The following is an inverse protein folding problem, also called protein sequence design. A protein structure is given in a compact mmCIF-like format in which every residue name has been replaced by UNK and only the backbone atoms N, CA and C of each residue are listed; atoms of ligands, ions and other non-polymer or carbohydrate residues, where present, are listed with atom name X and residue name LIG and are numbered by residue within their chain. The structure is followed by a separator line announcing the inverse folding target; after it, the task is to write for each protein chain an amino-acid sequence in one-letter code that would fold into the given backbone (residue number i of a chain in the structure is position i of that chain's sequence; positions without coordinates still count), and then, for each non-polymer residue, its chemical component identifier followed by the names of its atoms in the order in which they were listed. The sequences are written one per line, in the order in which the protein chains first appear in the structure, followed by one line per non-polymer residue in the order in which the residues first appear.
data_IF_995350713065
#
_entry.id   IF_995350713065
#
_cell.length_a   1.000
_cell.length_b   1.000
_cell.length_c   1.000
_cell.angle_alpha   90.00
_cell.angle_beta   90.00
_cell.angle_gamma   90.00
#
_symmetry.space_group_name_H-M   'P 1'
#
loop_
_entity.id
_entity.type
_entity.pdbx_description
1 polymer ?
#
# COMPACT_ATOMS: atom_id res chain seq x y z
N UNK A 1 2.53 16.97 6.76
CA UNK A 1 3.80 15.69 6.37
C UNK A 1 4.17 15.94 4.70
N UNK A 2 3.19 16.36 4.08
CA UNK A 2 3.68 16.69 2.30
C UNK A 2 4.13 17.72 2.30
N UNK A 3 4.00 18.82 2.81
CA UNK A 3 4.70 20.10 2.40
C UNK A 3 6.30 19.75 2.67
N UNK A 4 6.45 18.77 4.02
CA UNK A 4 8.23 18.67 4.31
C UNK A 4 9.05 18.03 3.44
N UNK A 5 8.06 16.93 2.97
CA UNK A 5 8.75 16.00 1.75
C UNK A 5 9.37 17.06 0.53
N UNK A 6 8.43 17.87 0.30
CA UNK A 6 8.36 18.88 -1.06
C UNK A 6 9.80 19.62 -0.82
N UNK A 7 10.09 20.26 0.45
CA UNK A 7 11.12 21.06 0.73
C UNK A 7 12.58 20.17 0.91
N UNK A 8 12.18 18.72 1.52
CA UNK A 8 13.55 18.05 1.60
C UNK A 8 13.70 17.67 -0.27
N UNK A 9 13.27 17.28 -0.50
CA UNK A 9 13.18 17.14 -2.09
C UNK A 9 14.07 17.84 -2.78
N UNK A 10 13.24 19.91 -2.69
CA UNK A 10 13.73 20.81 -3.32
C UNK A 10 15.33 21.18 -2.53
N UNK A 11 15.97 20.55 -1.95
CA UNK A 11 17.11 20.69 -1.29
C UNK A 11 17.94 19.68 -1.37
N UNK A 12 17.65 19.16 -1.48
CA UNK A 12 18.46 17.68 -2.34
C UNK A 12 18.79 17.84 -3.21
N UNK A 13 17.94 18.41 -4.34
CA UNK A 13 18.11 18.99 -5.91
C UNK A 13 19.06 19.99 -5.66
N UNK A 14 19.10 21.55 -5.11
CA UNK A 14 20.02 22.14 -5.18
C UNK A 14 21.37 21.44 -4.82
N UNK A 15 21.22 20.95 -3.86
CA UNK A 15 23.09 20.58 -2.73
C UNK A 15 23.13 19.79 -4.70
N UNK A 16 22.74 18.60 -4.90
CA UNK A 16 23.14 18.05 -6.67
C UNK A 16 23.33 19.18 -7.88
N UNK A 17 22.50 20.27 -8.13
CA UNK A 17 23.00 21.19 -8.78
C UNK A 17 23.68 21.89 -8.26
N UNK A 18 24.69 22.24 -7.20
CA UNK A 18 25.95 22.94 -6.58
C UNK A 18 27.10 21.97 -6.75
N UNK A 19 26.64 20.49 -6.40
CA UNK A 19 28.35 19.45 -6.87
C UNK A 19 28.74 19.26 -7.93
N UNK A 20 27.60 19.60 -9.54
CA UNK A 20 28.14 19.65 -10.81
C UNK A 20 29.21 20.92 -11.36
N UNK A 21 30.39 20.61 -11.15
CA UNK A 21 31.34 21.28 -12.44
C UNK A 21 31.65 21.01 -13.55
N UNK A 22 32.02 21.60 -14.55
CA UNK A 22 32.57 21.65 -15.79
C UNK A 22 33.24 20.28 -16.50
N UNK A 23 33.93 19.47 -15.79
CA UNK A 23 34.17 18.02 -15.71
C UNK A 23 33.24 16.79 -15.34
N UNK A 24 32.21 17.31 -14.82
CA UNK A 24 30.86 16.56 -14.68
C UNK A 24 30.67 15.46 -16.21
N UNK A 25 31.07 14.41 -16.13
CA UNK A 25 30.24 14.07 -17.38
C UNK A 25 28.66 14.04 -17.82
N UNK A 26 28.24 14.39 -18.63
CA UNK A 26 26.84 14.48 -19.21
C UNK A 26 26.16 13.15 -18.67
N UNK A 27 26.64 12.10 -19.06
CA UNK A 27 25.96 10.78 -18.85
C UNK A 27 25.59 10.68 -17.22
N UNK A 28 26.31 10.78 -16.67
CA UNK A 28 26.43 10.96 -14.98
C UNK A 28 24.86 12.21 -14.25
N UNK A 29 25.31 13.36 -15.37
CA UNK A 29 23.95 14.22 -14.65
C UNK A 29 23.01 13.43 -15.38
N UNK A 30 22.83 13.19 -16.66
CA UNK A 30 21.53 12.33 -16.87
C UNK A 30 21.32 11.21 -16.40
N UNK A 31 22.36 10.11 -15.72
CA UNK A 31 21.53 9.25 -14.71
C UNK A 31 20.80 9.78 -13.59
N UNK A 32 21.37 10.63 -12.85
CA UNK A 32 20.69 11.58 -11.53
C UNK A 32 19.48 12.27 -12.17
N UNK A 33 19.16 12.88 -13.03
CA UNK A 33 18.17 13.52 -13.55
C UNK A 33 17.12 12.03 -13.48
N UNK A 34 17.49 11.41 -14.82
CA UNK A 34 16.25 10.29 -14.56
C UNK A 34 15.75 9.78 -13.48
N UNK A 35 17.24 9.58 -11.94
CA UNK A 35 16.57 8.80 -10.63
C UNK A 35 15.67 9.62 -10.23
N UNK A 36 15.66 11.11 -10.56
CA UNK A 36 14.75 12.19 -9.49
C UNK A 36 13.71 12.24 -10.29
N UNK A 37 13.18 12.20 -11.87
CA UNK A 37 11.97 11.92 -12.52
C UNK A 37 11.32 10.57 -12.12
N UNK A 38 11.97 9.77 -12.18
CA UNK A 38 11.35 7.61 -12.13
C UNK A 38 11.47 7.39 -10.44
N UNK A 39 11.41 8.04 -9.62
CA UNK A 39 11.84 7.70 -8.07
C UNK A 39 10.46 6.41 -7.95
N UNK A 40 10.05 6.05 -8.38
CA UNK A 40 8.61 5.19 -8.75
C UNK A 40 9.49 3.74 -9.09
N UNK A 41 9.87 3.82 -10.17
CA UNK A 41 10.60 2.82 -10.91
C UNK A 41 11.78 2.75 -10.67
N UNK A 42 12.36 1.94 -10.02
CA UNK A 42 13.67 1.06 -9.79
C UNK A 42 14.69 1.89 -9.53
N UNK A 43 14.88 2.18 -7.99
CA UNK A 43 16.29 2.55 -7.00
C UNK A 43 16.59 1.24 -7.39
N UNK A 44 17.68 0.68 -8.03
CA UNK A 44 19.05 -0.38 -7.70
C UNK A 44 19.40 -0.47 -6.54
N UNK A 45 19.05 -1.35 -5.32
CA UNK A 45 19.26 -1.13 -4.38
C UNK A 45 20.66 -1.59 -3.99
N UNK A 46 21.42 -2.01 -5.39
CA UNK A 46 22.96 -2.41 -5.01
C UNK A 46 23.59 -1.67 -4.72
N UNK A 47 23.46 -0.35 -4.36
CA UNK A 47 24.34 0.68 -3.86
C UNK A 47 24.25 1.36 -3.08
N UNK A 48 23.41 0.73 -1.49
CA UNK A 48 23.27 1.12 -0.48
C UNK A 48 23.80 0.28 0.62
N UNK A 49 24.48 -0.24 0.17
CA UNK A 49 25.16 -1.49 0.73
C UNK A 49 26.53 -1.19 1.63
N UNK A 50 26.58 -0.03 2.97
CA UNK A 50 27.71 -0.11 3.54
C UNK A 50 27.52 0.07 4.87
N UNK A 51 27.58 -0.85 5.62
CA UNK A 51 27.71 -0.91 6.76
C UNK A 51 26.19 -1.61 7.43
N UNK A 52 26.06 -2.56 8.37
CA UNK A 52 25.09 -2.82 9.66
C UNK A 52 23.93 -2.31 9.90
N UNK A 53 23.19 -1.90 9.25
CA UNK A 53 21.90 -0.73 9.24
C UNK A 53 21.06 -1.72 8.43
N UNK A 54 20.98 -2.29 7.86
CA UNK A 54 19.90 -3.24 7.42
C UNK A 54 19.11 -4.63 8.13
N UNK A 55 20.38 -4.80 9.27
CA UNK A 55 20.24 -6.12 9.81
C UNK A 55 19.47 -5.48 10.89
N UNK A 56 19.87 -3.70 11.60
CA UNK A 56 19.22 -3.43 12.38
C UNK A 56 17.74 -2.81 12.07
N UNK A 57 17.93 -2.78 11.01
CA UNK A 57 16.11 -1.71 10.48
C UNK A 57 15.28 -3.17 10.47
N UNK A 58 15.89 -4.47 9.67
CA UNK A 58 15.57 -5.42 9.74
C UNK A 58 14.82 -6.05 11.42
N UNK A 59 15.59 -6.50 12.33
CA UNK A 59 15.42 -6.87 13.27
C UNK A 59 14.52 -5.61 14.29
N UNK A 60 14.47 -4.12 13.53
CA UNK A 60 13.54 -3.04 14.14
C UNK A 60 11.87 -3.26 13.67
N UNK A 61 12.04 -4.04 12.00
CA UNK A 61 10.68 -4.07 11.59
C UNK A 61 10.13 -5.45 12.44
N UNK A 62 10.87 -6.48 12.25
CA UNK A 62 10.57 -7.60 13.10
C UNK A 62 10.12 -7.50 14.45
N UNK A 63 11.11 -6.80 15.04
CA UNK A 63 10.44 -6.25 16.61
C UNK A 63 9.23 -5.79 17.07
N UNK A 64 9.20 -4.92 15.82
CA UNK A 64 8.11 -4.22 16.08
C UNK A 64 6.90 -4.84 15.88
N UNK A 65 6.68 -6.11 14.09
CA UNK A 65 5.71 -6.99 14.05
C UNK A 65 5.29 -7.86 14.81
N UNK A 66 6.59 -8.26 15.40
CA UNK A 66 6.72 -9.44 16.28
C UNK A 66 7.45 -9.32 17.34
N UNK A 67 7.30 -8.62 18.27
CA UNK A 67 7.72 -8.29 19.74
C UNK A 67 8.50 -9.46 20.19
N UNK A 68 9.67 -9.68 20.98
CA UNK A 68 10.68 -10.83 21.18
C UNK A 68 9.76 -11.19 22.59
N UNK A 69 8.98 -10.81 23.32
CA UNK A 69 7.65 -11.20 24.55
C UNK A 69 6.33 -11.46 23.30
N UNK A 70 6.27 -11.85 22.38
CA UNK A 70 4.98 -12.43 21.78
C UNK A 70 5.49 -14.04 21.88
N UNK A 71 4.49 -14.32 22.46
CA UNK A 71 4.68 -16.44 22.35
C UNK A 71 4.97 -16.82 20.73
N UNK A 72 6.06 -16.96 20.02
CA UNK A 72 5.64 -17.68 18.60
C UNK A 72 5.67 -18.93 18.51
N UNK A 73 4.78 -19.64 18.78
CA UNK A 73 4.62 -21.05 18.92
C UNK A 73 3.81 -21.07 17.87
N UNK A 74 3.91 -21.92 16.94
CA UNK A 74 3.32 -22.28 15.30
C UNK A 74 2.45 -23.38 15.69
N UNK A 75 2.38 -23.87 16.78
CA UNK A 75 0.88 -25.07 17.24
C UNK A 75 0.32 -23.71 17.88
N UNK A 76 0.76 -22.58 18.52
CA UNK A 76 -0.56 -22.01 19.05
C UNK A 76 -0.95 -21.34 17.70
N UNK A 77 -2.38 -21.29 18.05
CA UNK A 77 -3.28 -20.67 16.99
C UNK A 77 -3.94 -20.19 18.39
N UNK A 78 -4.24 -19.00 18.68
CA UNK A 78 -5.32 -18.26 19.56
C UNK A 78 -6.68 -18.73 19.40
N UNK A 79 -7.46 -19.39 19.91
CA UNK A 79 -8.86 -19.68 20.33
C UNK A 79 -9.63 -18.15 19.46
N UNK A 80 -10.59 -18.54 18.17
CA UNK A 80 -11.30 -17.59 17.36
C UNK A 80 -12.18 -17.35 17.84
N UNK A 81 -12.68 -16.20 18.96
CA UNK A 81 -13.82 -16.36 19.63
C UNK A 81 -14.65 -15.97 18.39
N UNK A 82 -15.65 -16.69 18.39
CA UNK A 82 -17.01 -16.59 17.92
C UNK A 82 -17.05 -15.12 18.07
N UNK A 83 -17.42 -14.46 16.41
CA UNK A 83 -17.61 -13.11 16.57
C UNK A 83 -18.67 -13.08 15.76
N UNK A 84 -19.57 -12.72 16.71
CA UNK A 84 -21.29 -12.79 16.10
C UNK A 84 -21.43 -11.31 15.14
N UNK A 85 -20.94 -10.47 15.09
CA UNK A 85 -20.63 -9.27 13.72
C UNK A 85 -20.24 -9.89 12.65
N UNK A 86 -19.42 -10.84 12.62
CA UNK A 86 -19.04 -11.69 11.47
C UNK A 86 -19.42 -12.70 10.97
N UNK A 87 -20.18 -13.21 11.86
CA UNK A 87 -21.42 -14.13 11.82
C UNK A 87 -22.34 -13.81 11.30
N UNK A 88 -22.98 -12.69 11.21
CA UNK A 88 -24.21 -12.49 10.36
C UNK A 88 -23.99 -12.45 8.89
N UNK A 89 -25.08 -12.12 8.59
CA UNK A 89 -25.07 -11.84 7.16
C UNK A 89 -25.39 -10.48 7.23
N UNK A 90 -24.84 -10.02 5.90
CA UNK A 90 -24.94 -8.69 5.38
C UNK A 90 -26.17 -8.17 5.16
N UNK A 91 -26.41 -7.35 5.83
CA UNK A 91 -27.88 -6.05 5.27
C UNK A 91 -27.26 -5.61 3.88
N UNK A 92 -28.79 -5.45 3.54
CA UNK A 92 -28.85 -4.50 2.01
C UNK A 92 -28.21 -2.65 2.73
N UNK A 93 -28.26 -2.40 3.68
CA UNK A 93 -27.35 -1.30 4.01
C UNK A 93 -26.28 -1.26 4.34
N UNK A 94 -26.24 -2.18 4.75
CA UNK A 94 -24.75 -2.09 5.15
C UNK A 94 -23.53 -2.28 3.64
N UNK A 95 -24.40 -2.95 2.55
CA UNK A 95 -23.58 -3.14 0.78
C UNK A 95 -23.70 -1.83 0.74
N UNK A 96 -25.15 -0.97 0.91
CA UNK A 96 -24.71 0.57 0.57
C UNK A 96 -24.06 1.58 1.04
N UNK A 97 -23.71 1.19 1.95
CA UNK A 97 -22.76 2.02 3.31
C UNK A 97 -20.92 1.89 2.56
N UNK A 98 -20.82 0.87 2.34
CA UNK A 98 -19.89 0.51 1.58
C UNK A 98 -19.57 0.47 0.22
N UNK A 99 -20.87 0.87 -0.60
CA UNK A 99 -20.50 1.19 -1.76
C UNK A 99 -20.68 2.87 -1.97
N UNK A 100 -21.09 3.68 -0.87
CA UNK A 100 -20.41 5.14 -0.97
C UNK A 100 -19.62 5.07 -0.20
N UNK A 101 -18.65 4.93 0.74
CA UNK A 101 -17.31 5.03 1.22
C UNK A 101 -16.36 5.20 0.26
N UNK A 102 -16.47 4.20 -0.55
CA UNK A 102 -15.38 3.67 -1.94
C UNK A 102 -15.05 4.96 -2.36
N UNK A 103 -13.99 5.18 -2.71
CA UNK A 103 -13.49 6.02 -3.45
C UNK A 103 -13.55 5.88 -4.91
N UNK A 104 -14.24 6.68 -5.86
CA UNK A 104 -14.69 6.25 -7.43
C UNK A 104 -13.51 6.48 -7.95
N UNK A 105 -12.48 6.94 -7.62
CA UNK A 105 -10.86 7.22 -8.27
C UNK A 105 -9.97 6.47 -8.00
N UNK A 106 -10.90 4.97 -7.59
CA UNK A 106 -9.94 4.00 -7.12
C UNK A 106 -9.38 3.14 -8.54
N UNK A 107 -8.29 2.94 -8.92
CA UNK A 107 -7.89 2.50 -10.13
C UNK A 107 -9.01 1.16 -10.76
N UNK A 108 -8.99 0.22 -12.04
CA UNK A 108 -10.01 -0.68 -11.81
C UNK A 108 -9.37 -1.74 -11.60
N UNK A 109 -9.67 -3.16 -11.05
CA UNK A 109 -9.23 -4.08 -10.90
C UNK A 109 -9.00 -4.75 -12.10
N UNK A 110 -8.24 -6.20 -11.73
CA UNK A 110 -7.46 -6.92 -13.00
C UNK A 110 -8.40 -7.48 -14.47
N UNK A 111 -9.94 -7.26 -13.56
CA UNK A 111 -10.93 -7.53 -14.61
C UNK A 111 -11.02 -6.61 -15.78
N UNK A 112 -10.91 -5.17 -15.59
CA UNK A 112 -10.69 -4.21 -15.66
C UNK A 112 -12.27 -3.31 -16.01
N UNK A 113 -13.08 -3.74 -14.54
CA UNK A 113 -14.38 -3.17 -13.75
C UNK A 113 -13.96 -2.02 -13.19
N UNK A 114 -15.01 -0.65 -13.93
CA UNK A 114 -14.62 -0.07 -12.81
C UNK A 114 -15.74 0.33 -11.75
N UNK A 115 -15.34 0.62 -10.00
CA UNK A 115 -15.98 0.89 -9.04
C UNK A 115 -17.26 1.55 -9.63
N UNK A 116 -17.03 2.47 -10.55
CA UNK A 116 -18.35 3.25 -10.98
C UNK A 116 -19.69 2.48 -11.10
N UNK A 117 -19.38 1.37 -11.96
CA UNK A 117 -20.44 0.49 -12.64
C UNK A 117 -21.06 -0.44 -11.31
N UNK A 118 -20.32 -0.79 -10.71
CA UNK A 118 -20.92 -1.66 -9.41
C UNK A 118 -22.05 -0.39 -8.57
N UNK A 119 -21.59 0.86 -8.50
CA UNK A 119 -22.24 1.72 -7.91
C UNK A 119 -23.48 1.93 -8.45
N UNK A 120 -23.45 1.57 -9.67
CA UNK A 120 -24.56 1.99 -10.46
C UNK A 120 -25.54 1.00 -11.01
N UNK A 121 -25.60 -0.11 -10.08
CA UNK A 121 -26.40 -1.36 -10.57
C UNK A 121 -27.87 -0.94 -10.29
N UNK A 122 -28.47 -1.56 -10.97
CA UNK A 122 -30.04 -1.57 -10.92
C UNK A 122 -30.03 -2.26 -9.16
N UNK A 123 -30.96 -2.01 -8.58
CA UNK A 123 -31.40 -2.38 -7.65
C UNK A 123 -31.48 -4.22 -7.23
N UNK A 124 -32.19 -5.27 -7.93
CA UNK A 124 -32.56 -6.33 -8.19
C UNK A 124 -30.85 -6.47 -8.41
N UNK A 125 -29.81 -6.40 -8.91
CA UNK A 125 -28.50 -7.14 -8.99
C UNK A 125 -27.61 -6.70 -7.99
N UNK A 126 -27.94 -5.06 -7.24
CA UNK A 126 -27.45 -5.18 -5.84
C UNK A 126 -27.75 -6.34 -5.23
N UNK A 127 -29.20 -6.65 -4.74
CA UNK A 127 -29.84 -7.59 -4.10
C UNK A 127 -29.12 -8.92 -4.57
N UNK A 128 -29.03 -9.61 -5.83
CA UNK A 128 -28.04 -10.90 -6.62
C UNK A 128 -26.72 -10.57 -5.71
N UNK A 129 -26.08 -9.55 -5.61
CA UNK A 129 -24.81 -9.61 -5.68
C UNK A 129 -24.48 -9.45 -4.00
N UNK A 130 -25.53 -8.78 -2.96
CA UNK A 130 -25.86 -9.71 -1.81
C UNK A 130 -26.05 -10.36 -1.25
N UNK A 131 -26.54 -11.45 -1.83
CA UNK A 131 -26.80 -12.87 -1.78
C UNK A 131 -25.78 -13.75 -2.36
N UNK A 132 -25.03 -13.40 -3.43
CA UNK A 132 -23.91 -14.28 -3.42
C UNK A 132 -22.74 -13.84 -2.42
N UNK A 133 -22.51 -12.59 -2.23
CA UNK A 133 -21.95 -12.39 -0.42
C UNK A 133 -22.06 -13.21 0.48
N UNK A 134 -23.34 -13.31 0.88
CA UNK A 134 -23.94 -14.02 2.11
C UNK A 134 -23.80 -14.93 2.07
N UNK A 135 -23.78 -15.83 0.77
CA UNK A 135 -23.80 -17.43 0.53
C UNK A 135 -22.56 -17.42 0.63
N UNK A 136 -21.00 -16.98 0.21
CA UNK A 136 -19.35 -17.26 -0.05
C UNK A 136 -19.34 -17.49 1.27
N UNK A 137 -19.71 -15.90 2.30
CA UNK A 137 -19.45 -16.09 3.93
C UNK A 137 -20.05 -16.87 4.82
N UNK A 138 -20.98 -17.51 4.50
CA UNK A 138 -21.75 -18.49 5.65
C UNK A 138 -21.25 -19.89 5.64
N UNK A 139 -20.04 -20.26 5.16
CA UNK A 139 -19.17 -21.61 5.05
C UNK A 139 -18.53 -22.33 6.69
#
# INVERSE_FOLDING_TARGET
MKRMLICKKRESFASFAESLNFRTGSAYVWKKCKIFKNKWIDIDRSHMYVGGSRERLRQAAINKLCPPWVENDPGYMPSCTENEFLDEHFSFSELNIALEDKNEKSAPRLDGMGFDIVKKLPIKLKMILLDIFNEMYTL
#
